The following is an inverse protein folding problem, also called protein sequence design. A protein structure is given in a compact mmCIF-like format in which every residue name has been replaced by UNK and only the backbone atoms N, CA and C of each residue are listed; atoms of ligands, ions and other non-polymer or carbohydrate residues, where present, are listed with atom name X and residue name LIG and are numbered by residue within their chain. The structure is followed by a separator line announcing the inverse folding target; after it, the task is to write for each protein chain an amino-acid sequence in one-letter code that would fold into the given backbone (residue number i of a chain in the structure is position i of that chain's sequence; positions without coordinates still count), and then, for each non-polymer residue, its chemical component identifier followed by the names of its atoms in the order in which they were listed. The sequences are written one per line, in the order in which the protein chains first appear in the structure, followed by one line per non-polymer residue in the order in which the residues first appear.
data_IF_807289404528
#
_entry.id   IF_807289404528
#
_cell.length_a   1.000
_cell.length_b   1.000
_cell.length_c   1.000
_cell.angle_alpha   90.00
_cell.angle_beta   90.00
_cell.angle_gamma   90.00
#
_symmetry.space_group_name_H-M   'P 1'
#
loop_
_entity.id
_entity.type
_entity.pdbx_description
1 polymer ?
#
# COMPACT_ATOMS: atom_id res chain seq x y z
N UNK A 1 -40.83 2.49 -46.56
CA UNK A 1 -39.86 3.41 -46.75
C UNK A 1 -38.49 3.07 -45.74
N UNK A 2 -38.29 1.67 -45.48
CA UNK A 2 -36.71 1.18 -46.16
C UNK A 2 -35.66 1.40 -45.09
N UNK A 3 -35.09 0.95 -44.83
CA UNK A 3 -34.54 0.42 -43.26
C UNK A 3 -32.95 0.79 -43.88
N UNK A 4 -31.84 1.57 -42.56
CA UNK A 4 -30.66 0.36 -42.90
C UNK A 4 -29.99 0.98 -41.17
N UNK A 5 -29.38 0.62 -40.34
CA UNK A 5 -28.11 0.22 -39.69
C UNK A 5 -27.80 -1.03 -40.81
N UNK A 6 -25.81 -1.14 -40.01
CA UNK A 6 -25.12 -0.30 -39.58
C UNK A 6 -23.92 -0.19 -40.37
N UNK A 7 -22.56 0.47 -39.96
CA UNK A 7 -21.15 0.21 -40.50
C UNK A 7 -20.32 0.31 -39.00
N UNK A 8 -19.66 -0.95 -38.66
CA UNK A 8 -18.47 -1.07 -37.97
C UNK A 8 -17.60 -0.87 -39.04
N UNK A 9 -15.80 -0.43 -38.52
CA UNK A 9 -14.62 -0.10 -39.36
C UNK A 9 -14.07 -0.13 -38.40
N UNK A 10 -13.18 -1.60 -37.66
CA UNK A 10 -12.42 -1.61 -37.12
C UNK A 10 -11.20 -1.59 -38.07
N UNK A 11 -9.80 -1.20 -38.09
CA UNK A 11 -8.48 -1.20 -38.29
C UNK A 11 -7.42 -0.97 -37.29
N UNK A 12 -6.93 -1.97 -36.35
CA UNK A 12 -5.49 -2.12 -35.85
C UNK A 12 -4.74 -1.96 -36.06
N UNK A 13 -3.24 -0.96 -36.46
CA UNK A 13 -2.54 -1.33 -37.11
C UNK A 13 -1.24 -2.28 -36.63
N UNK A 14 -0.17 -2.54 -36.97
CA UNK A 14 1.35 -2.55 -36.92
C UNK A 14 1.31 -3.70 -36.30
N UNK A 15 2.20 -4.75 -36.50
CA UNK A 15 3.24 -5.90 -36.31
C UNK A 15 4.32 -4.90 -36.03
N UNK A 16 4.88 -5.43 -33.91
CA UNK A 16 6.22 -5.87 -33.87
C UNK A 16 6.75 -6.78 -33.71
N UNK A 17 7.71 -7.51 -34.11
CA UNK A 17 8.32 -8.44 -34.23
C UNK A 17 10.22 -8.15 -33.32
N UNK A 18 9.84 -9.21 -32.42
CA UNK A 18 11.43 -8.83 -32.16
C UNK A 18 11.96 -10.31 -31.46
N UNK A 19 12.27 -11.26 -31.94
CA UNK A 19 12.81 -12.23 -31.42
C UNK A 19 14.21 -12.51 -30.82
N UNK A 20 14.37 -12.37 -29.98
CA UNK A 20 16.15 -12.58 -29.07
C UNK A 20 16.72 -13.72 -29.01
N UNK A 21 17.25 -14.61 -29.74
CA UNK A 21 18.18 -15.48 -29.66
C UNK A 21 19.23 -15.60 -28.47
N UNK A 22 19.42 -16.72 -27.44
CA UNK A 22 20.87 -17.24 -27.32
C UNK A 22 22.38 -16.08 -26.63
N UNK A 23 22.77 -16.52 -26.03
CA UNK A 23 23.24 -18.15 -25.89
C UNK A 23 23.26 -18.60 -24.02
N UNK A 24 23.61 -19.65 -24.33
CA UNK A 24 23.92 -20.62 -23.73
C UNK A 24 25.54 -21.01 -23.47
N UNK A 25 26.62 -20.49 -22.84
CA UNK A 25 27.86 -20.79 -22.56
C UNK A 25 28.31 -21.99 -21.58
N UNK A 26 28.86 -23.71 -21.95
CA UNK A 26 29.34 -24.62 -21.09
C UNK A 26 30.69 -24.39 -21.54
N UNK A 27 31.35 -24.33 -19.84
CA UNK A 27 32.44 -24.91 -20.14
C UNK A 27 32.77 -25.29 -17.92
N UNK A 28 32.50 -26.61 -18.04
CA UNK A 28 33.93 -27.79 -16.95
C UNK A 28 34.55 -26.82 -16.42
N UNK A 29 34.50 -27.68 -14.73
CA UNK A 29 36.05 -27.82 -14.22
C UNK A 29 36.50 -27.37 -13.87
N UNK A 30 37.07 -27.43 -12.71
CA UNK A 30 38.17 -28.17 -11.68
C UNK A 30 38.70 -27.36 -10.62
N UNK A 31 39.27 -28.48 -9.55
CA UNK A 31 40.19 -27.68 -8.49
C UNK A 31 39.44 -27.48 -7.33
N UNK A 32 39.29 -27.73 -6.05
CA UNK A 32 39.43 -27.03 -4.96
C UNK A 32 41.05 -27.28 -4.69
N UNK A 33 41.60 -26.70 -3.74
CA UNK A 33 42.35 -26.81 -2.54
C UNK A 33 41.65 -26.27 -0.91
N UNK A 34 42.52 -27.50 -0.29
CA UNK A 34 42.71 -27.69 1.00
C UNK A 34 42.53 -26.38 1.68
N UNK A 35 42.17 -25.71 3.05
CA UNK A 35 42.55 -25.59 4.52
C UNK A 35 43.54 -24.55 4.25
N UNK A 36 43.63 -23.93 5.29
CA UNK A 36 44.09 -23.02 5.99
C UNK A 36 43.61 -22.60 7.24
N UNK A 37 43.58 -23.61 8.47
CA UNK A 37 43.24 -23.56 9.58
C UNK A 37 44.20 -22.11 10.69
N UNK A 38 43.71 -21.15 10.38
CA UNK A 38 43.85 -20.51 11.44
C UNK A 38 43.36 -20.33 12.95
N UNK A 39 43.93 -21.35 14.30
CA UNK A 39 43.34 -20.30 15.95
C UNK A 39 43.77 -19.53 16.39
N UNK A 40 42.41 -18.60 16.60
CA UNK A 40 42.86 -17.00 16.71
C UNK A 40 41.44 -17.51 17.64
N UNK A 41 41.55 -17.62 19.17
CA UNK A 41 40.51 -17.46 19.82
C UNK A 41 40.09 -15.93 19.89
N UNK A 42 38.57 -15.41 19.84
CA UNK A 42 37.88 -14.25 20.49
C UNK A 42 36.80 -14.95 21.26
N UNK A 43 36.48 -15.12 22.71
CA UNK A 43 35.55 -15.76 23.24
C UNK A 43 34.36 -14.47 22.72
N UNK A 44 33.93 -14.62 21.34
CA UNK A 44 32.96 -13.77 21.45
C UNK A 44 31.93 -14.22 22.44
N UNK A 45 31.11 -13.00 23.76
CA UNK A 45 29.94 -13.66 24.42
C UNK A 45 28.85 -13.93 23.40
N UNK A 46 28.14 -15.02 24.34
CA UNK A 46 27.08 -15.19 23.50
C UNK A 46 26.27 -14.36 23.72
N UNK A 47 25.49 -13.89 22.50
CA UNK A 47 24.90 -12.48 22.02
C UNK A 47 23.51 -13.52 22.80
N UNK A 48 22.95 -13.01 23.84
CA UNK A 48 21.67 -12.84 24.04
C UNK A 48 20.44 -13.01 23.08
N UNK A 49 21.07 -14.22 22.20
CA UNK A 49 19.41 -14.33 20.90
C UNK A 49 18.32 -14.17 21.84
N UNK A 50 16.99 -12.99 22.34
CA UNK A 50 15.93 -13.27 22.63
C UNK A 50 15.11 -14.04 21.94
N UNK A 51 14.99 -14.94 23.01
CA UNK A 51 14.25 -15.96 22.27
C UNK A 51 13.09 -15.94 21.71
N UNK A 52 12.92 -16.22 20.46
CA UNK A 52 12.31 -16.09 19.12
C UNK A 52 10.49 -15.69 19.88
N UNK A 53 10.10 -14.74 19.19
CA UNK A 53 8.33 -14.76 19.62
C UNK A 53 7.88 -15.88 19.36
N UNK A 54 6.91 -16.46 20.11
CA UNK A 54 6.19 -17.71 19.01
C UNK A 54 5.18 -16.61 18.24
N UNK A 55 5.41 -17.19 17.04
CA UNK A 55 4.69 -17.43 15.90
C UNK A 55 3.78 -17.08 16.48
N UNK A 56 2.57 -15.90 15.73
CA UNK A 56 1.29 -16.00 15.77
C UNK A 56 0.49 -17.57 15.05
N UNK A 57 -0.23 -18.29 15.68
CA UNK A 57 -1.23 -19.27 15.08
C UNK A 57 -2.30 -19.27 13.85
N UNK A 58 -2.47 -20.02 13.16
CA UNK A 58 -3.56 -20.04 12.09
C UNK A 58 -4.49 -19.45 12.87
N UNK A 59 -5.04 -19.54 14.10
CA UNK A 59 -6.21 -20.01 14.92
C UNK A 59 -6.31 -17.83 15.28
N UNK A 60 -5.30 -17.57 15.82
CA UNK A 60 -4.93 -16.15 16.02
C UNK A 60 -5.17 -14.92 14.62
N UNK A 61 -4.80 -15.57 14.05
CA UNK A 61 -5.42 -14.86 12.29
C UNK A 61 -6.50 -14.64 11.88
N UNK A 62 -7.20 -15.57 12.23
CA UNK A 62 -8.58 -16.01 11.92
C UNK A 62 -9.43 -14.98 13.17
N UNK A 63 -9.20 -15.19 14.50
CA UNK A 63 -9.91 -14.37 15.26
C UNK A 63 -9.51 -13.00 15.08
N UNK A 64 -8.27 -12.26 15.17
CA UNK A 64 -8.34 -11.28 14.10
C UNK A 64 -8.99 -10.67 13.02
N UNK A 65 -9.58 -11.28 12.27
CA UNK A 65 -10.14 -10.35 10.93
C UNK A 65 -12.01 -11.15 11.25
N UNK A 66 -12.13 -12.01 12.35
CA UNK A 66 -13.41 -11.95 12.70
C UNK A 66 -13.93 -10.44 14.09
N UNK A 67 -13.07 -10.60 14.16
CA UNK A 67 -12.64 -8.97 15.52
C UNK A 67 -12.97 -8.18 14.59
N UNK A 68 -12.78 -7.68 13.57
CA UNK A 68 -12.96 -6.66 12.48
C UNK A 68 -14.18 -5.78 12.31
N UNK A 69 -14.42 -4.67 12.61
CA UNK A 69 -15.64 -3.93 12.99
C UNK A 69 -16.28 -4.08 11.54
N UNK A 70 -17.72 -4.64 11.27
CA UNK A 70 -18.22 -4.61 10.32
C UNK A 70 -18.42 -3.17 9.56
N UNK A 71 -18.26 -2.63 10.01
CA UNK A 71 -18.13 -0.63 9.76
C UNK A 71 -17.14 -0.58 8.96
N UNK A 72 -15.86 -1.58 9.13
CA UNK A 72 -14.71 -0.93 8.46
C UNK A 72 -15.07 -1.57 6.82
N UNK A 73 -15.43 -0.64 5.91
CA UNK A 73 -15.43 -1.11 4.44
C UNK A 73 -13.93 -1.32 4.04
N UNK A 74 -13.13 -1.16 4.17
CA UNK A 74 -11.53 -1.45 3.31
C UNK A 74 -10.52 -0.96 4.25
N UNK A 75 -9.29 -1.65 3.99
CA UNK A 75 -7.95 -1.29 4.84
C UNK A 75 -6.99 -1.60 3.44
N UNK A 76 -5.87 -0.53 3.60
CA UNK A 76 -5.20 -0.59 2.62
C UNK A 76 -4.36 -0.34 3.38
N UNK A 77 -2.58 -1.17 3.03
CA UNK A 77 -1.36 -0.65 3.17
C UNK A 77 -0.56 0.27 2.01
N UNK A 78 -0.43 1.70 1.88
CA UNK A 78 -0.47 2.23 1.24
C UNK A 78 1.33 2.80 0.56
N UNK A 79 2.54 2.05 1.57
CA UNK A 79 3.41 2.62 1.42
C UNK A 79 4.43 2.40 2.96
N UNK A 80 5.77 2.56 2.64
CA UNK A 80 6.78 2.30 3.66
C UNK A 80 6.81 3.90 3.94
N UNK A 81 7.46 3.82 5.23
CA UNK A 81 8.09 5.17 6.13
C UNK A 81 9.15 4.95 6.90
N UNK A 82 9.53 6.12 7.39
CA UNK A 82 10.86 5.64 8.23
C UNK A 82 11.57 7.03 8.78
N UNK A 83 11.72 7.12 9.66
CA UNK A 83 12.10 8.73 10.82
C UNK A 83 13.28 8.48 11.14
N UNK A 84 14.74 7.86 11.35
CA UNK A 84 16.09 7.80 11.67
C UNK A 84 15.93 6.09 11.44
N UNK A 85 16.40 5.83 12.77
CA UNK A 85 15.98 4.49 13.10
C UNK A 85 14.44 4.13 13.49
N UNK A 86 13.91 4.60 13.23
CA UNK A 86 11.74 4.60 13.00
C UNK A 86 11.70 4.22 11.65
N UNK A 87 11.27 2.77 11.30
CA UNK A 87 9.90 2.62 10.24
C UNK A 87 8.86 2.10 10.21
N UNK A 88 8.33 1.89 9.09
CA UNK A 88 7.28 1.09 9.36
C UNK A 88 6.83 0.99 7.95
N UNK A 89 5.25 0.77 7.94
CA UNK A 89 4.11 1.14 7.13
C UNK A 89 2.96 1.76 7.06
N UNK A 90 2.70 3.16 6.18
CA UNK A 90 1.34 3.59 6.11
C UNK A 90 0.22 2.62 6.25
N UNK A 91 -1.18 2.40 6.22
CA UNK A 91 -2.33 2.09 6.50
C UNK A 91 -3.50 3.28 6.51
N UNK A 92 -3.99 2.79 5.48
CA UNK A 92 -5.41 3.42 5.50
C UNK A 92 -6.58 2.48 5.51
N UNK A 93 -7.91 3.19 6.25
CA UNK A 93 -8.85 2.77 6.76
C UNK A 93 -9.97 3.35 6.18
N UNK A 94 -11.12 3.18 5.84
CA UNK A 94 -12.12 3.46 5.30
C UNK A 94 -13.42 3.12 6.31
N UNK A 95 -14.31 3.62 6.68
CA UNK A 95 -15.32 2.89 7.89
C UNK A 95 -16.38 3.91 7.29
N UNK A 96 -17.63 2.80 7.25
CA UNK A 96 -18.92 3.46 7.26
C UNK A 96 -20.29 2.94 7.87
N UNK A 97 -20.28 4.29 8.94
CA UNK A 97 -21.57 4.13 9.96
C UNK A 97 -22.79 3.58 9.25
N UNK A 98 -23.68 2.31 9.90
CA UNK A 98 -24.77 2.10 9.55
C UNK A 98 -25.79 3.20 10.19
N UNK A 99 -26.49 3.45 8.77
CA UNK A 99 -27.75 4.23 8.63
C UNK A 99 -28.08 5.26 7.10
N UNK A 100 -29.04 5.90 7.24
CA UNK A 100 -29.57 6.03 5.66
C UNK A 100 -28.73 7.16 5.35
N UNK A 101 -28.34 7.63 5.89
CA UNK A 101 -27.42 8.80 5.95
C UNK A 101 -25.82 9.15 6.33
N UNK A 102 -25.22 7.75 6.77
CA UNK A 102 -24.00 7.75 7.04
C UNK A 102 -22.97 7.92 6.22
N UNK A 103 -22.30 8.70 6.89
CA UNK A 103 -21.00 9.46 5.98
C UNK A 103 -19.47 8.65 6.23
N UNK A 104 -18.72 8.25 5.03
CA UNK A 104 -17.72 7.67 4.93
C UNK A 104 -16.95 8.55 5.80
N UNK A 105 -16.58 7.57 6.68
CA UNK A 105 -14.78 8.37 7.68
C UNK A 105 -13.56 7.62 6.92
N UNK A 106 -12.66 8.35 7.37
CA UNK A 106 -11.18 8.03 5.94
C UNK A 106 -10.09 8.45 7.22
N UNK A 107 -9.41 7.75 7.64
CA UNK A 107 -8.29 7.25 8.88
C UNK A 107 -6.90 7.03 7.68
N UNK A 108 -6.12 7.56 7.95
CA UNK A 108 -4.58 7.26 8.20
C UNK A 108 -3.82 6.89 9.07
N UNK A 109 -3.32 5.97 9.35
CA UNK A 109 -2.23 4.82 10.22
C UNK A 109 -0.94 4.75 9.96
N UNK A 110 -0.11 5.66 11.09
CA UNK A 110 1.14 5.12 11.26
C UNK A 110 1.83 3.66 11.80
N UNK A 111 1.69 2.66 10.97
CA UNK A 111 2.08 1.42 11.77
C UNK A 111 3.90 1.46 12.26
N UNK A 112 4.17 1.40 13.18
CA UNK A 112 5.80 1.13 13.61
C UNK A 112 5.86 -0.42 13.60
N UNK A 113 6.99 -0.84 12.84
CA UNK A 113 7.51 -2.01 12.52
C UNK A 113 9.05 -1.97 13.61
N UNK A 114 9.41 -0.79 14.09
CA UNK A 114 10.80 -0.88 14.36
C UNK A 114 11.05 -1.50 15.88
N UNK A 115 9.97 -1.96 16.33
CA UNK A 115 9.39 -2.79 17.64
C UNK A 115 10.01 -4.40 16.62
N UNK A 116 10.55 -5.24 18.12
CA UNK A 116 10.14 -6.42 18.22
C UNK A 116 9.37 -7.53 18.39
N UNK A 117 7.97 -6.84 19.09
CA UNK A 117 6.55 -7.36 19.07
C UNK A 117 5.47 -7.37 17.62
N UNK A 118 6.51 -6.93 16.71
CA UNK A 118 5.10 -6.85 15.57
C UNK A 118 5.29 -5.26 15.48
N UNK A 119 4.25 -4.78 14.48
CA UNK A 119 3.16 -3.77 13.92
C UNK A 119 2.54 -3.16 15.24
N UNK A 120 3.20 -1.96 15.56
CA UNK A 120 2.36 -1.27 16.93
C UNK A 120 1.38 0.01 15.58
N UNK A 121 0.51 0.70 15.99
CA UNK A 121 0.31 1.91 15.80
C UNK A 121 0.40 3.04 16.53
N UNK A 122 1.47 4.08 15.99
CA UNK A 122 1.81 4.93 16.43
C UNK A 122 1.28 6.16 16.53
N UNK A 123 0.34 6.41 15.38
CA UNK A 123 -0.70 7.54 14.98
C UNK A 123 -1.69 7.26 14.66
N UNK A 124 -2.79 7.93 14.68
CA UNK A 124 -4.04 7.60 13.49
C UNK A 124 -4.53 9.13 13.30
N UNK A 125 -4.62 9.37 11.67
CA UNK A 125 -5.35 10.60 11.50
C UNK A 125 -6.82 10.37 10.77
N UNK A 126 -7.81 11.04 11.42
CA UNK A 126 -8.98 11.53 10.69
C UNK A 126 -8.89 12.60 9.61
N UNK A 127 -9.46 11.97 8.33
CA UNK A 127 -9.67 13.39 6.71
C UNK A 127 -10.96 13.48 7.23
N UNK A 128 -11.55 14.62 8.24
CA UNK A 128 -12.89 14.54 8.43
C UNK A 128 -13.40 15.62 7.07
N UNK A 129 -12.64 16.13 5.63
CA UNK A 129 -13.09 16.68 4.95
C UNK A 129 -14.61 15.59 4.01
N UNK A 130 -13.40 13.83 4.10
CA UNK A 130 -14.66 13.11 3.53
C UNK A 130 -15.95 12.83 4.02
N UNK A 131 -15.71 12.80 5.11
CA UNK A 131 -17.49 12.64 6.04
C UNK A 131 -18.60 13.93 5.60
N UNK A 132 -17.48 14.86 4.62
CA UNK A 132 -18.96 16.14 4.88
C UNK A 132 -18.88 16.22 3.15
N UNK A 133 -18.15 15.87 2.27
CA UNK A 133 -18.60 15.32 1.03
C UNK A 133 -20.28 15.30 0.74
N UNK A 134 -20.51 16.10 -0.11
CA UNK A 134 -21.95 15.80 -1.17
C UNK A 134 -21.92 14.40 -2.33
N UNK A 135 -21.76 13.20 -1.88
CA UNK A 135 -21.18 12.13 -2.63
C UNK A 135 -21.11 11.19 -1.55
N UNK A 136 -20.80 9.89 -2.67
CA UNK A 136 -20.65 8.99 -2.01
C UNK A 136 -18.79 8.29 -2.65
N UNK A 137 -17.93 8.15 -1.67
CA UNK A 137 -16.44 7.72 -2.28
C UNK A 137 -16.93 6.20 -2.95
N UNK A 138 -16.46 6.06 -3.95
CA UNK A 138 -16.44 4.46 -4.46
C UNK A 138 -15.56 4.16 -5.03
N UNK A 139 -14.34 4.84 -4.42
CA UNK A 139 -12.57 4.23 -4.35
C UNK A 139 -11.96 4.93 -3.96
N UNK A 140 -10.80 4.55 -3.94
CA UNK A 140 -9.02 5.48 -3.35
C UNK A 140 -7.99 4.68 -4.08
N UNK A 141 -6.97 5.34 -4.83
CA UNK A 141 -5.43 4.95 -4.60
C UNK A 141 -4.82 5.84 -4.05
N UNK A 142 -3.71 4.76 -3.75
CA UNK A 142 -2.09 5.68 -3.12
C UNK A 142 -1.15 5.81 -4.83
N UNK A 143 -0.79 6.98 -4.88
CA UNK A 143 0.14 6.97 -5.81
C UNK A 143 1.45 6.74 -4.85
N UNK A 144 2.39 6.12 -5.75
CA UNK A 144 4.27 6.09 -5.32
C UNK A 144 4.53 7.34 -4.32
N UNK A 145 5.26 6.79 -3.23
CA UNK A 145 5.63 8.25 -2.57
C UNK A 145 6.89 9.12 -3.37
N UNK A 146 7.03 10.34 -3.55
CA UNK A 146 8.19 10.60 -4.38
C UNK A 146 9.51 10.34 -3.52
N UNK A 147 9.82 10.15 -4.51
CA UNK A 147 11.88 10.02 -3.65
C UNK A 147 12.12 11.18 -3.08
N UNK A 148 11.74 12.38 -3.74
CA UNK A 148 12.33 14.12 -2.59
C UNK A 148 11.38 13.56 -1.78
N UNK A 149 10.45 13.13 -0.63
CA UNK A 149 9.57 12.70 -0.16
C UNK A 149 8.65 11.76 0.27
N UNK A 150 9.76 10.94 0.89
CA UNK A 150 10.06 8.89 0.52
C UNK A 150 8.84 8.64 1.56
N UNK A 151 8.28 9.70 2.71
CA UNK A 151 7.19 9.70 3.80
C UNK A 151 5.99 10.28 3.48
N UNK A 152 5.80 10.74 2.76
CA UNK A 152 4.74 11.54 1.59
C UNK A 152 3.68 10.39 1.44
N UNK A 153 2.38 10.58 1.40
CA UNK A 153 1.19 10.37 0.59
C UNK A 153 0.57 11.20 0.23
N UNK A 154 0.43 10.63 -1.45
CA UNK A 154 -0.74 11.41 -2.05
C UNK A 154 -2.11 9.97 -2.64
N UNK A 155 -2.70 10.67 -2.03
CA UNK A 155 -4.09 9.39 -2.34
C UNK A 155 -5.57 10.71 -2.81
N UNK A 156 -5.87 9.29 -4.03
CA UNK A 156 -6.57 10.00 -4.97
C UNK A 156 -7.84 9.23 -4.76
N UNK A 157 -9.25 10.64 -4.48
CA UNK A 157 -10.52 9.81 -4.23
C UNK A 157 -11.34 9.98 -5.15
N UNK A 158 -12.31 8.90 -5.91
CA UNK A 158 -13.03 8.87 -6.72
C UNK A 158 -14.49 8.97 -6.20
N UNK A 159 -14.81 10.13 -6.55
CA UNK A 159 -16.42 10.92 -5.62
C UNK A 159 -17.42 10.69 -6.52
N UNK A 160 -18.75 10.10 -6.21
CA UNK A 160 -19.94 10.06 -7.43
C UNK A 160 -20.89 11.21 -6.54
N UNK A 161 -20.94 12.15 -7.14
CA UNK A 161 -21.95 13.05 -6.52
C UNK A 161 -23.33 12.82 -5.97
N UNK A 162 -23.94 13.48 -4.88
CA UNK A 162 -25.77 12.36 -4.63
C UNK A 162 -26.15 12.84 -5.62
N UNK A 163 -26.38 14.04 -6.89
CA UNK A 163 -26.99 14.40 -7.82
C UNK A 163 -27.10 13.38 -9.25
N UNK A 164 -25.86 12.56 -9.11
CA UNK A 164 -25.78 11.33 -10.26
C UNK A 164 -24.99 12.04 -11.15
N UNK A 165 -24.07 13.07 -11.30
CA UNK A 165 -23.62 14.14 -12.19
C UNK A 165 -21.93 13.05 -12.31
N UNK A 166 -21.19 13.50 -13.35
CA UNK A 166 -19.72 12.87 -13.04
C UNK A 166 -19.19 12.68 -12.19
N UNK A 167 -18.43 11.36 -11.94
CA UNK A 167 -17.61 11.37 -10.85
C UNK A 167 -16.18 12.54 -11.08
N UNK A 168 -16.22 13.34 -9.38
CA UNK A 168 -15.20 14.14 -9.07
C UNK A 168 -13.94 13.36 -8.85
N UNK A 169 -12.48 14.04 -8.77
CA UNK A 169 -11.10 13.05 -8.45
C UNK A 169 -11.38 14.22 -7.40
N UNK A 170 -10.97 13.95 -6.21
CA UNK A 170 -10.35 14.36 -4.89
C UNK A 170 -9.09 13.94 -4.59
N UNK A 171 -7.71 15.14 -4.24
CA UNK A 171 -6.47 14.50 -4.17
C UNK A 171 -6.47 15.01 -2.42
N UNK A 172 -5.76 14.15 -1.46
CA UNK A 172 -5.09 13.84 -0.19
C UNK A 172 -3.48 13.91 -0.37
N UNK A 173 -2.82 15.21 -0.05
CA UNK A 173 -1.20 15.26 -0.14
C UNK A 173 -1.08 15.57 1.64
N UNK A 174 -0.55 13.98 2.28
CA UNK A 174 -0.08 13.82 3.57
C UNK A 174 0.95 13.76 3.97
N UNK A 175 1.53 14.58 4.27
CA UNK A 175 3.21 14.87 5.30
C UNK A 175 3.34 14.61 6.62
N UNK A 176 4.02 13.65 7.14
CA UNK A 176 3.98 13.08 8.72
C UNK A 176 4.74 14.79 9.52
N UNK A 177 3.62 15.42 10.07
CA UNK A 177 4.38 16.46 11.14
C UNK A 177 4.02 17.95 10.35
N UNK A 178 3.54 18.00 9.09
CA UNK A 178 2.96 19.22 8.76
C UNK A 178 1.25 18.76 8.54
N UNK A 179 0.83 19.92 8.47
CA UNK A 179 -0.76 20.26 7.87
C UNK A 179 -0.82 19.15 6.31
N UNK A 180 -1.87 18.49 6.10
CA UNK A 180 -2.65 17.82 5.01
C UNK A 180 -2.98 18.87 4.22
N UNK A 181 -2.84 18.78 2.96
CA UNK A 181 -3.75 19.19 1.83
C UNK A 181 -4.55 18.26 1.08
N UNK A 182 -6.25 18.94 0.91
CA UNK A 182 -7.29 17.99 0.49
C UNK A 182 -8.32 18.92 -0.37
N UNK A 183 -8.23 18.34 -1.36
CA UNK A 183 -9.29 19.33 -2.61
C UNK A 183 -9.46 18.28 -3.80
N UNK A 184 -10.17 19.08 -4.69
CA UNK A 184 -10.24 19.01 -6.11
C UNK A 184 -8.84 18.11 -6.88
N UNK A 185 -8.78 17.60 -7.44
CA UNK A 185 -7.34 16.79 -8.11
C UNK A 185 -6.84 17.99 -9.12
N UNK A 186 -5.90 18.47 -9.38
CA UNK A 186 -5.63 19.54 -10.52
C UNK A 186 -4.83 18.64 -11.36
N UNK A 187 -5.12 18.24 -12.99
CA UNK A 187 -4.36 18.27 -13.92
C UNK A 187 -3.29 18.74 -14.33
#
# INVERSE_FOLDING_TARGET
MTRILPTLAAALAASLAFSGASPAQDATTTEAPAAAQQPGGETAAPAETGAPQPAATSDEFSAAVEKLSPLVQDVQVVGPWSEGDEHGVWRTVMVQPAGENAKTHFFIQQLDASGHDGLAIRSTTEIPEIAKMDGQVVGYRADDPNEAEPNSLSLFFEVVPSDGEISETYELHFMPGQPYVFGPASN
#
